data_IF_580789802232
#
_entry.id   IF_580789802232
#
_cell.length_a   1.000
_cell.length_b   1.000
_cell.length_c   1.000
_cell.angle_alpha   90.00
_cell.angle_beta   90.00
_cell.angle_gamma   90.00
#
_symmetry.space_group_name_H-M   'P 1'
#
loop_
_entity.id
_entity.type
_entity.pdbx_description
1 polymer ?
#
# COMPACT_ATOMS: atom_id res chain seq x y z
N UNK A 1 3.06 3.50 1.04
CA UNK A 1 2.53 4.96 1.67
C UNK A 1 1.15 5.39 0.85
N UNK A 2 1.01 6.28 1.31
CA UNK A 2 -0.86 7.08 1.35
C UNK A 2 -0.50 8.58 1.69
N UNK A 3 -1.24 9.00 -0.11
CA UNK A 3 -1.49 10.56 0.14
C UNK A 3 -2.82 11.46 0.82
N UNK A 4 -3.71 9.76 1.61
CA UNK A 4 -5.12 10.11 1.78
C UNK A 4 -4.97 9.66 3.34
N UNK A 5 -4.83 10.48 4.03
CA UNK A 5 -5.30 10.57 5.45
C UNK A 5 -6.17 9.59 6.19
N UNK A 6 -7.48 9.82 5.35
CA UNK A 6 -8.76 9.21 6.16
C UNK A 6 -8.71 7.86 5.84
N UNK A 7 -7.61 6.95 5.15
CA UNK A 7 -7.52 5.76 5.43
C UNK A 7 -6.49 4.99 6.28
N UNK A 8 -5.97 5.57 7.03
CA UNK A 8 -5.15 5.45 8.10
C UNK A 8 -6.27 5.32 9.70
N UNK A 9 -5.87 4.13 10.10
CA UNK A 9 -6.22 4.00 11.65
C UNK A 9 -5.29 4.08 12.52
N UNK A 10 -5.31 4.66 13.70
CA UNK A 10 -3.98 4.51 14.35
C UNK A 10 -3.22 5.29 14.70
N UNK A 11 -3.16 6.64 13.47
CA UNK A 11 -2.91 7.31 12.88
C UNK A 11 -1.48 8.22 14.10
N UNK A 12 -0.42 8.08 13.78
CA UNK A 12 0.68 9.16 14.44
C UNK A 12 1.24 10.08 13.87
N UNK A 13 1.10 11.12 14.40
CA UNK A 13 1.63 12.27 13.66
C UNK A 13 2.91 12.40 13.95
N UNK A 14 3.97 12.07 13.35
CA UNK A 14 5.33 12.60 13.67
C UNK A 14 6.43 12.63 12.42
N UNK A 15 6.77 14.03 12.20
CA UNK A 15 7.85 14.51 11.01
C UNK A 15 8.93 12.99 11.08
N UNK A 16 9.06 12.50 9.99
CA UNK A 16 9.86 11.24 9.88
C UNK A 16 11.00 11.46 8.42
N UNK A 17 11.46 12.75 7.91
CA UNK A 17 11.85 13.09 6.91
C UNK A 17 11.07 13.33 5.58
N UNK A 18 11.93 13.39 4.42
CA UNK A 18 11.08 13.35 3.42
C UNK A 18 11.24 12.62 2.06
N UNK A 19 10.57 12.68 1.26
CA UNK A 19 10.34 11.77 0.07
C UNK A 19 11.01 12.40 -1.52
N UNK A 20 11.49 12.13 -2.22
CA UNK A 20 11.82 12.72 -3.74
C UNK A 20 11.17 11.83 -4.67
N UNK A 21 10.03 12.55 -5.19
CA UNK A 21 9.69 11.84 -6.29
C UNK A 21 10.41 11.98 -8.15
N UNK A 22 9.97 10.82 -9.00
CA UNK A 22 10.87 10.85 -10.12
C UNK A 22 10.88 12.14 -10.65
N UNK A 23 10.36 13.12 -10.55
CA UNK A 23 10.37 14.53 -11.44
C UNK A 23 10.77 15.33 -10.53
N UNK A 24 11.41 15.02 -9.25
CA UNK A 24 12.31 15.91 -8.44
C UNK A 24 11.49 16.36 -7.71
N UNK A 25 10.26 16.72 -7.52
CA UNK A 25 9.40 16.97 -6.56
C UNK A 25 9.96 16.52 -4.99
N UNK A 26 9.66 16.94 -3.99
CA UNK A 26 10.03 16.55 -2.35
C UNK A 26 9.13 16.75 -1.43
N UNK A 27 8.82 16.04 -0.86
CA UNK A 27 7.50 16.07 0.08
C UNK A 27 7.29 15.17 1.43
N UNK A 28 6.86 15.90 2.31
CA UNK A 28 6.97 15.76 3.79
C UNK A 28 6.39 14.12 3.76
N UNK A 29 7.02 13.38 4.79
CA UNK A 29 6.70 12.05 5.58
C UNK A 29 6.00 12.54 7.34
N UNK A 30 5.03 12.82 6.94
CA UNK A 30 4.05 13.73 8.16
C UNK A 30 3.76 12.83 9.52
N UNK A 31 3.90 11.20 9.16
CA UNK A 31 3.60 10.52 10.11
C UNK A 31 3.10 8.83 9.67
N UNK A 32 2.61 7.64 10.18
CA UNK A 32 2.73 6.55 9.92
C UNK A 32 1.00 6.31 10.60
N UNK A 33 0.59 5.06 9.72
CA UNK A 33 -0.64 4.48 10.86
C UNK A 33 -0.71 3.18 9.98
N UNK A 34 -1.84 2.61 10.50
CA UNK A 34 -2.42 1.43 9.97
C UNK A 34 -3.64 1.33 8.63
N UNK A 35 -3.61 0.68 8.04
CA UNK A 35 -4.71 0.68 6.75
C UNK A 35 -5.21 -0.73 6.94
N UNK A 36 -6.89 -1.20 7.63
CA UNK A 36 -6.82 -2.05 7.25
C UNK A 36 -8.17 -2.17 6.03
N UNK A 37 -8.17 -3.18 4.90
CA UNK A 37 -8.61 -3.54 3.75
C UNK A 37 -9.24 -4.64 3.84
N UNK A 38 -10.78 -4.83 4.31
CA UNK A 38 -11.43 -6.39 4.51
C UNK A 38 -10.39 -6.73 6.02
N UNK A 39 -10.00 -7.92 5.26
CA UNK A 39 -9.35 -8.89 6.26
C UNK A 39 -7.86 -8.85 6.17
N UNK A 40 -7.35 -7.59 5.38
CA UNK A 40 -5.65 -7.34 4.90
C UNK A 40 -5.32 -6.32 6.07
N UNK A 41 -4.63 -6.59 7.09
CA UNK A 41 -3.95 -5.51 7.69
C UNK A 41 -2.56 -5.21 7.36
N UNK A 42 -1.96 -3.61 7.09
CA UNK A 42 -1.11 -3.47 6.63
C UNK A 42 -0.42 -2.16 7.58
N UNK A 43 0.84 -2.82 8.23
CA UNK A 43 1.28 -1.79 9.39
C UNK A 43 1.91 -0.53 8.92
N UNK A 44 1.84 0.20 9.66
CA UNK A 44 3.12 1.70 9.38
C UNK A 44 3.43 1.98 8.11
N UNK A 45 1.68 1.86 8.02
CA UNK A 45 2.21 3.08 6.42
C UNK A 45 2.13 4.42 6.60
N UNK A 46 2.77 5.08 5.82
CA UNK A 46 3.42 6.34 5.50
C UNK A 46 2.65 6.64 5.08
N UNK A 47 2.04 8.35 5.65
CA UNK A 47 1.51 9.27 5.08
C UNK A 47 2.47 10.55 4.44
N UNK A 48 2.23 10.62 3.36
CA UNK A 48 3.00 11.67 2.44
C UNK A 48 1.79 12.74 2.15
N UNK A 49 2.78 14.06 2.02
CA UNK A 49 1.33 15.52 1.82
C UNK A 49 1.81 15.47 0.23
N UNK A 50 0.36 15.51 0.09
CA UNK A 50 0.66 16.18 -1.98
C UNK A 50 1.03 14.57 -2.76
N UNK A 51 0.88 13.60 -2.21
CA UNK A 51 0.94 12.27 -2.37
C UNK A 51 -0.33 11.75 -3.67
N UNK A 52 -0.17 11.77 -4.64
CA UNK A 52 -1.53 11.82 -5.70
C UNK A 52 -2.24 10.19 -5.72
N UNK A 53 -1.30 9.14 -5.31
CA UNK A 53 -1.70 7.70 -5.51
C UNK A 53 -1.19 7.01 -4.74
N UNK A 54 -2.00 5.97 -4.22
CA UNK A 54 -1.08 5.14 -3.17
C UNK A 54 -0.64 4.29 -3.42
N UNK A 55 0.32 4.14 -3.02
CA UNK A 55 1.55 2.76 -3.26
C UNK A 55 1.79 1.40 -2.21
N UNK A 56 2.12 0.80 -2.67
CA UNK A 56 1.61 -0.64 -1.55
C UNK A 56 2.97 -1.13 -1.94
N UNK A 57 3.88 -1.59 -1.37
CA UNK A 57 4.89 -2.76 -1.81
C UNK A 57 4.64 -3.88 -1.59
N UNK A 58 5.00 -5.18 -2.63
CA UNK A 58 4.95 -6.52 -2.30
C UNK A 58 5.16 -6.73 -1.02
N UNK A 59 6.75 -6.45 -0.70
CA UNK A 59 7.29 -6.04 0.73
C UNK A 59 6.17 -6.51 1.85
N UNK A 60 5.39 -5.38 1.95
CA UNK A 60 4.32 -5.12 2.91
C UNK A 60 3.11 -5.86 3.16
N UNK A 61 3.15 -6.68 2.10
CA UNK A 61 1.85 -7.70 2.36
C UNK A 61 2.57 -9.45 2.52
N UNK A 62 4.05 -9.58 2.04
CA UNK A 62 4.32 -10.53 2.74
C UNK A 62 5.35 -10.42 4.03
N UNK A 63 5.66 -8.80 4.53
CA UNK A 63 5.79 -8.86 6.14
C UNK A 63 4.31 -8.97 6.84
N UNK A 64 3.25 -8.84 6.19
CA UNK A 64 2.03 -9.22 6.93
C UNK A 64 1.59 -11.11 6.53
N UNK A 65 2.47 -11.76 6.37
CA UNK A 65 2.38 -12.94 5.87
C UNK A 65 1.43 -13.91 4.97
N UNK A 66 1.26 -12.68 3.83
CA UNK A 66 0.74 -12.75 2.82
C UNK A 66 1.14 -13.17 1.52
N UNK A 67 1.00 -14.11 0.61
CA UNK A 67 1.71 -14.19 -0.62
C UNK A 67 0.88 -13.64 -1.67
N UNK A 68 1.79 -12.82 -2.70
CA UNK A 68 1.67 -12.36 -3.46
C UNK A 68 2.09 -13.04 -4.59
N UNK A 69 1.14 -13.46 -5.60
CA UNK A 69 1.04 -14.30 -6.79
C UNK A 69 0.94 -13.53 -8.01
N UNK A 70 1.64 -13.47 -8.91
CA UNK A 70 1.36 -12.94 -10.30
C UNK A 70 1.38 -13.38 -11.18
N UNK A 71 0.26 -13.59 -12.41
CA UNK A 71 0.25 -14.17 -13.70
C UNK A 71 0.24 -13.58 -14.64
N UNK A 72 -0.30 -13.62 -16.13
CA UNK A 72 0.00 -12.56 -17.25
C UNK A 72 -0.95 -11.76 -17.33
N UNK A 73 -2.37 -12.46 -16.96
CA UNK A 73 -3.43 -10.79 -16.59
C UNK A 73 -3.86 -11.14 -15.27
N UNK A 74 -3.76 -11.37 -14.34
CA UNK A 74 -4.10 -11.06 -12.67
C UNK A 74 -2.86 -10.94 -11.72
N UNK A 75 -2.96 -10.78 -10.47
CA UNK A 75 -2.21 -10.64 -9.30
C UNK A 75 -3.33 -11.43 -8.23
N UNK A 76 -2.69 -11.95 -7.42
CA UNK A 76 -3.29 -12.68 -6.64
C UNK A 76 -2.67 -12.14 -5.35
N UNK A 77 -3.46 -11.89 -4.03
CA UNK A 77 -3.50 -12.22 -3.07
C UNK A 77 -3.90 -13.02 -1.83
N UNK A 78 -2.96 -13.83 -1.13
CA UNK A 78 -3.63 -15.10 -0.83
C UNK A 78 -2.76 -15.08 0.74
N UNK A 79 -3.68 -15.71 1.55
CA UNK A 79 -3.48 -16.09 3.22
C UNK A 79 -2.61 -17.35 3.38
N UNK A 80 -1.73 -17.45 4.06
CA UNK A 80 -0.74 -18.79 3.93
C UNK A 80 -1.71 -20.32 4.17
N UNK A 81 -3.08 -20.08 3.92
CA UNK A 81 -3.54 -21.14 3.69
C UNK A 81 -3.83 -20.85 2.31
N UNK A 82 -3.82 -20.13 1.25
CA UNK A 82 -3.57 -20.50 -0.13
C UNK A 82 -5.20 -20.19 -0.74
N UNK A 83 -6.24 -19.36 0.24
CA UNK A 83 -7.25 -18.64 0.37
C UNK A 83 -6.81 -17.68 -0.18
N UNK A 84 -7.09 -17.16 -1.75
CA UNK A 84 -7.51 -15.50 -2.30
C UNK A 84 -8.20 -14.55 -1.36
N UNK A 85 -7.44 -13.56 -0.80
CA UNK A 85 -8.04 -12.21 -0.21
C UNK A 85 -8.47 -11.13 -1.51
N UNK A 86 -7.23 -11.66 -2.47
CA UNK A 86 -7.75 -10.36 -3.54
C UNK A 86 -7.28 -10.91 -4.73
N UNK A 87 -8.34 -10.81 -5.66
CA UNK A 87 -7.86 -10.87 -7.51
C UNK A 87 -7.75 -9.40 -8.24
N UNK A 88 -6.75 -9.03 -8.49
CA UNK A 88 -6.74 -8.25 -9.81
C UNK A 88 -6.09 -8.39 -10.80
N UNK A 89 -6.97 -7.57 -12.30
CA UNK A 89 -6.88 -8.16 -13.78
C UNK A 89 -5.64 -7.24 -13.74
N UNK A 90 -4.81 -7.59 -14.43
CA UNK A 90 -3.96 -6.48 -15.47
C UNK A 90 -3.84 -5.86 -16.20
N UNK A 91 -4.17 -4.00 -15.68
CA UNK A 91 -4.46 -3.40 -16.67
C UNK A 91 -3.12 -2.36 -17.48
N UNK A 92 -3.05 -2.90 -18.71
CA UNK A 92 -1.44 -2.31 -19.34
C UNK A 92 -0.22 -3.30 -18.21
N UNK A 93 0.65 -2.27 -17.57
CA UNK A 93 1.29 -2.76 -16.43
C UNK A 93 0.72 -2.70 -15.07
N UNK A 94 0.10 -2.38 -15.05
CA UNK A 94 -0.59 -2.09 -13.48
C UNK A 94 -1.75 -3.05 -13.10
N UNK A 95 -1.64 -3.51 -11.57
CA UNK A 95 -2.87 -3.77 -11.12
C UNK A 95 -3.42 -2.60 -9.96
N UNK A 96 -4.51 -2.56 -10.38
CA UNK A 96 -4.96 -1.35 -9.98
C UNK A 96 -6.47 -2.33 -8.95
N UNK A 97 -6.10 -1.15 -7.77
CA UNK A 97 -6.77 -1.46 -6.40
C UNK A 97 -7.52 -0.26 -5.81
N UNK A 98 -8.73 -0.72 -5.88
CA UNK A 98 -10.03 -0.13 -5.33
C UNK A 98 -9.60 0.02 -3.76
N UNK A 99 -9.22 0.99 -2.87
CA UNK A 99 -9.11 1.22 -1.23
C UNK A 99 -10.35 1.90 -0.40
#
# INVERSE_FOLDING_TARGET
>A
MTGNLKLLINFIWKFMGTVRFGHDHVAAILGFGDLQWGNILITRVYFIEGLGHNLFSVGQFCDSHLEVAFRRNACFVRNLKGVDLLKRDRSTNLYTINL
#
